data_IF_317838952028
#
_entry.id   IF_317838952028
#
_cell.length_a   1.000
_cell.length_b   1.000
_cell.length_c   1.000
_cell.angle_alpha   90.00
_cell.angle_beta   90.00
_cell.angle_gamma   90.00
#
_symmetry.space_group_name_H-M   'P 1'
#
loop_
_entity.id
_entity.type
_entity.pdbx_description
1 polymer ?
#
# COMPACT_ATOMS: atom_id res chain seq x y z
N UNK A 1 -18.51 -14.77 -2.58
CA UNK A 1 -17.90 -13.78 -1.55
C UNK A 1 -16.99 -14.09 -0.85
N UNK A 2 -15.91 -12.73 -0.75
CA UNK A 2 -14.67 -13.30 -0.40
C UNK A 2 -14.56 -12.74 0.93
N UNK A 3 -13.61 -13.99 2.37
CA UNK A 3 -13.86 -13.20 3.79
C UNK A 3 -12.65 -12.56 3.92
N UNK A 4 -12.33 -12.30 2.86
CA UNK A 4 -10.62 -11.77 2.89
C UNK A 4 -10.85 -10.21 3.93
N UNK A 5 -9.75 -10.24 4.25
CA UNK A 5 -9.74 -8.50 4.81
C UNK A 5 -9.21 -8.03 3.20
N UNK A 6 -10.01 -6.39 3.46
CA UNK A 6 -9.56 -5.35 2.08
C UNK A 6 -8.18 -4.74 2.78
N UNK A 7 -7.09 -4.68 1.61
CA UNK A 7 -5.62 -3.89 1.75
C UNK A 7 -5.74 -3.19 0.99
N UNK A 8 -5.08 -2.22 1.33
CA UNK A 8 -4.31 -0.86 0.74
C UNK A 8 -2.83 -0.82 0.83
N UNK A 9 -2.13 -0.51 -0.26
CA UNK A 9 -0.80 -0.40 0.06
C UNK A 9 -0.16 0.76 -0.15
N UNK A 10 0.38 1.70 0.77
CA UNK A 10 0.89 2.60 0.57
C UNK A 10 2.30 2.57 0.28
N UNK A 11 2.73 3.45 -0.69
CA UNK A 11 3.87 3.52 -1.16
C UNK A 11 4.17 2.40 -2.55
N UNK A 12 3.16 2.08 -2.54
CA UNK A 12 3.22 0.84 -3.61
C UNK A 12 3.99 0.28 -4.52
N UNK A 13 4.17 1.85 -5.18
CA UNK A 13 5.55 1.75 -6.10
C UNK A 13 6.59 1.42 -6.04
N UNK A 14 7.35 1.38 -4.56
CA UNK A 14 8.68 1.23 -4.34
C UNK A 14 9.30 -0.38 -4.37
N UNK A 15 9.78 -0.28 -4.05
CA UNK A 15 10.73 -1.85 -3.85
C UNK A 15 9.69 -2.91 -3.08
N UNK A 16 9.92 -1.74 -1.35
CA UNK A 16 8.97 -2.27 -0.43
C UNK A 16 7.52 -2.80 -0.73
N UNK A 17 7.03 -1.55 -1.46
CA UNK A 17 5.58 -2.14 -1.76
C UNK A 17 5.47 -3.44 -2.67
N UNK A 18 6.35 -2.98 -3.89
CA UNK A 18 6.38 -4.08 -4.40
C UNK A 18 6.18 -6.27 -3.94
N UNK A 19 7.26 -5.55 -2.95
CA UNK A 19 7.13 -6.64 -2.27
C UNK A 19 5.95 -7.35 -1.81
N UNK A 20 5.22 -6.22 -0.76
CA UNK A 20 3.70 -7.14 -0.33
C UNK A 20 3.30 -7.45 -1.51
N UNK A 21 2.93 -6.59 -2.79
CA UNK A 21 2.12 -7.07 -3.61
C UNK A 21 2.34 -8.85 -3.84
N UNK A 22 3.50 -9.37 -4.25
CA UNK A 22 4.08 -10.11 -4.61
C UNK A 22 3.88 -11.13 -3.67
N UNK A 23 3.34 -10.86 -2.39
CA UNK A 23 3.78 -11.48 -0.82
C UNK A 23 2.03 -12.16 -0.84
N UNK A 24 1.58 -10.67 -0.99
CA UNK A 24 0.41 -11.08 -1.10
C UNK A 24 -0.93 -11.38 -2.19
N UNK A 25 -0.07 -11.75 -3.16
CA UNK A 25 -1.25 -12.31 -4.69
C UNK A 25 -1.81 -13.72 -4.01
N UNK A 26 -2.95 -13.77 -4.19
CA UNK A 26 -3.53 -14.76 -3.66
C UNK A 26 -3.61 -15.42 -2.14
N UNK A 27 -3.43 -14.22 -1.43
CA UNK A 27 -2.95 -14.62 0.06
C UNK A 27 -4.77 -14.93 0.38
N UNK A 28 -4.47 -15.89 1.08
CA UNK A 28 -6.03 -16.90 1.63
C UNK A 28 -6.67 -15.66 2.53
N UNK A 29 -6.36 -14.46 3.36
CA UNK A 29 -6.67 -13.63 4.38
C UNK A 29 -6.65 -12.52 3.82
N UNK A 30 -5.95 -12.18 3.11
CA UNK A 30 -6.00 -10.81 2.44
C UNK A 30 -6.06 -10.48 0.95
N UNK A 31 -6.54 -9.50 0.77
CA UNK A 31 -6.78 -9.11 -0.57
C UNK A 31 -6.62 -7.34 -1.01
N UNK A 32 -5.44 -7.39 -2.20
CA UNK A 32 -5.25 -5.65 -2.10
C UNK A 32 -6.45 -5.04 -2.68
N UNK A 33 -6.89 -4.24 -2.49
CA UNK A 33 -7.62 -3.64 -3.26
C UNK A 33 -7.43 -2.61 -4.13
N UNK A 34 -6.16 -1.97 -3.62
CA UNK A 34 -5.71 -0.67 -3.83
C UNK A 34 -4.48 -0.42 -3.79
N UNK A 35 -3.81 1.01 -4.46
CA UNK A 35 -1.97 1.38 -4.46
C UNK A 35 -2.26 2.25 -4.18
N UNK A 36 -1.41 2.79 -3.27
CA UNK A 36 -1.30 4.50 -3.18
C UNK A 36 0.19 4.79 -3.36
N UNK A 37 0.32 6.14 -4.06
CA UNK A 37 1.44 6.61 -3.89
C UNK A 37 1.77 8.03 -4.28
N UNK A 38 2.53 9.41 -3.86
CA UNK A 38 2.38 10.17 -3.80
C UNK A 38 1.99 10.59 -5.40
N UNK A 39 1.45 11.72 -5.01
CA UNK A 39 1.19 12.57 -6.25
C UNK A 39 1.83 12.35 -7.79
N UNK A 40 3.19 11.99 -7.36
CA UNK A 40 3.74 11.90 -8.76
C UNK A 40 3.17 10.77 -9.96
N UNK A 41 2.91 9.28 -8.62
CA UNK A 41 2.52 8.71 -9.77
C UNK A 41 1.22 8.42 -9.91
N UNK A 42 0.24 9.25 -8.92
CA UNK A 42 -1.51 9.22 -8.87
C UNK A 42 -2.00 9.36 -9.84
N UNK A 43 -3.17 8.88 -10.03
CA UNK A 43 -3.72 8.44 -11.52
C UNK A 43 -3.36 7.31 -12.73
N UNK A 44 -1.91 7.24 -12.64
CA UNK A 44 -1.88 6.12 -13.51
C UNK A 44 -1.80 5.05 -13.18
N UNK A 45 -2.03 3.99 -14.23
CA UNK A 45 -2.22 2.53 -13.73
C UNK A 45 -1.04 2.30 -12.98
N UNK A 46 -0.70 1.05 -12.55
CA UNK A 46 -0.15 0.54 -11.81
C UNK A 46 1.05 0.51 -12.71
N UNK A 47 1.40 -0.50 -13.67
CA UNK A 47 1.86 -0.96 -14.59
C UNK A 47 2.61 0.17 -15.56
N UNK A 48 1.96 1.64 -15.21
CA UNK A 48 2.32 2.55 -15.48
C UNK A 48 3.69 2.83 -14.80
N UNK A 49 2.87 3.25 -13.68
CA UNK A 49 3.64 4.14 -12.54
C UNK A 49 4.80 3.20 -12.27
N UNK A 50 5.34 2.02 -12.01
CA UNK A 50 6.16 0.97 -11.89
C UNK A 50 6.90 1.10 -13.48
N UNK A 51 6.37 1.70 -14.51
CA UNK A 51 7.42 1.37 -16.00
C UNK A 51 8.78 1.09 -15.53
N UNK A 52 9.57 0.01 -15.95
CA UNK A 52 10.85 0.16 -15.59
C UNK A 52 11.44 -0.10 -14.67
N UNK A 53 10.66 -0.02 -13.53
CA UNK A 53 11.07 0.13 -12.00
C UNK A 53 10.63 -1.36 -11.03
N UNK A 54 10.63 -2.05 -12.03
CA UNK A 54 9.52 -3.49 -11.48
C UNK A 54 11.24 -4.60 -11.40
N UNK A 55 11.44 -4.24 -9.58
CA UNK A 55 12.57 -4.98 -9.23
C UNK A 55 12.57 -6.22 -8.57
N UNK A 56 10.71 -7.03 -8.55
CA UNK A 56 10.84 -8.18 -8.29
C UNK A 56 11.32 -9.32 -9.34
N UNK A 57 11.46 -10.65 -8.71
CA UNK A 57 12.37 -11.61 -9.59
C UNK A 57 10.88 -12.14 -10.10
N UNK A 58 9.94 -12.35 -9.46
CA UNK A 58 8.76 -12.57 -10.07
C UNK A 58 8.18 -11.88 -10.71
N UNK A 59 7.02 -12.60 -12.31
CA UNK A 59 6.61 -11.33 -13.04
C UNK A 59 5.61 -10.37 -12.12
N UNK A 60 5.22 -9.10 -12.59
CA UNK A 60 4.23 -7.98 -12.31
C UNK A 60 2.42 -8.75 -12.11
N UNK A 61 1.98 -9.01 -10.68
CA UNK A 61 0.87 -9.92 -11.20
C UNK A 61 -0.25 -9.10 -11.39
N UNK A 62 -0.91 -10.31 -12.07
CA UNK A 62 -2.09 -9.21 -12.74
C UNK A 62 -3.09 -8.88 -12.37
N UNK A 63 -3.23 -8.86 -11.24
CA UNK A 63 -4.10 -8.16 -10.42
C UNK A 63 -4.24 -6.53 -10.32
N UNK A 64 -2.70 -6.44 -10.05
CA UNK A 64 -2.35 -4.75 -9.78
C UNK A 64 -2.26 -4.03 -11.07
N UNK A 65 -1.42 -4.37 -11.84
CA UNK A 65 -1.11 -3.45 -13.32
C UNK A 65 -2.49 -2.90 -13.74
N UNK A 66 -3.51 -3.31 -13.89
CA UNK A 66 -4.62 -2.77 -13.99
C UNK A 66 -5.28 -1.43 -12.79
N UNK A 67 -4.66 -1.37 -11.84
CA UNK A 67 -5.23 -0.96 -10.94
C UNK A 67 -4.85 0.70 -10.72
N UNK A 68 -5.60 1.91 -10.58
CA UNK A 68 -5.08 3.10 -10.71
C UNK A 68 -4.81 3.22 -9.19
N UNK A 69 -3.29 4.21 -9.46
CA UNK A 69 -2.88 4.28 -8.52
C UNK A 69 -3.30 5.34 -7.32
N UNK A 70 -3.74 5.57 -6.36
CA UNK A 70 -4.06 6.94 -5.72
C UNK A 70 -3.51 7.21 -5.24
N UNK A 71 -3.36 9.14 -4.57
CA UNK A 71 -2.88 9.66 -4.09
C UNK A 71 -3.09 9.33 -2.35
N UNK A 72 -2.26 9.11 -1.63
CA UNK A 72 -1.99 9.21 -0.63
C UNK A 72 -2.61 9.53 0.75
N UNK A 73 -2.48 11.27 -0.34
CA UNK A 73 -2.85 12.32 0.33
C UNK A 73 -4.39 13.05 0.24
N UNK A 74 -4.44 13.23 -0.83
CA UNK A 74 -5.65 13.65 -1.86
C UNK A 74 -6.86 12.80 -1.47
N UNK A 75 -6.66 11.31 -2.12
CA UNK A 75 -7.73 10.37 -2.22
C UNK A 75 -8.01 9.88 -0.57
N UNK A 76 -7.03 10.40 0.64
CA UNK A 76 -7.66 9.61 1.68
C UNK A 76 -8.82 8.79 2.23
N UNK A 77 -9.87 10.01 1.76
CA UNK A 77 -11.25 9.57 2.19
C UNK A 77 -11.23 8.34 1.54
N UNK A 78 -11.22 8.28 0.00
CA UNK A 78 -12.03 7.53 -0.72
C UNK A 78 -11.02 6.09 -0.69
N UNK A 79 -9.63 6.61 0.22
CA UNK A 79 -8.86 5.12 0.53
C UNK A 79 -9.54 4.55 1.72
N UNK A 80 -9.84 5.12 3.08
CA UNK A 80 -10.52 4.65 3.82
C UNK A 80 -11.60 3.89 3.91
N UNK A 81 -12.39 4.73 3.04
CA UNK A 81 -13.41 3.71 2.63
C UNK A 81 -13.24 2.44 2.21
N UNK A 82 -12.44 1.99 1.59
CA UNK A 82 -12.27 0.49 0.92
C UNK A 82 -11.40 -0.14 1.71
N UNK A 83 -10.74 0.12 2.39
CA UNK A 83 -9.56 -0.81 3.12
C UNK A 83 -10.15 -1.01 4.12
N UNK A 84 -9.95 -2.28 4.84
CA UNK A 84 -9.86 -2.85 6.09
C UNK A 84 -8.91 -2.24 7.40
N UNK A 85 -7.57 -2.26 6.58
CA UNK A 85 -6.55 -1.73 6.99
C UNK A 85 -5.48 -1.85 5.78
N UNK A 86 -4.38 -1.05 5.90
CA UNK A 86 -3.33 -0.33 5.07
C UNK A 86 -1.87 -0.97 5.46
N UNK A 87 -1.13 -1.48 4.68
CA UNK A 87 0.44 -1.34 4.06
C UNK A 87 1.13 -0.65 4.37
N UNK A 88 2.12 0.12 4.95
CA UNK A 88 2.77 1.34 4.71
C UNK A 88 4.26 0.87 4.06
N UNK A 89 4.24 1.61 2.90
CA UNK A 89 5.89 0.65 2.69
C UNK A 89 6.29 2.03 1.85
N UNK A 90 5.87 3.17 2.52
CA UNK A 90 6.74 4.46 2.39
C UNK A 90 7.89 4.55 2.93
N UNK A 91 8.55 5.26 1.79
CA UNK A 91 10.18 5.52 2.26
C UNK A 91 10.35 7.07 2.12
N UNK A 92 9.76 7.56 3.55
CA UNK A 92 9.93 8.97 4.23
C UNK A 92 10.63 8.67 5.74
N UNK A 93 10.89 10.44 5.86
CA UNK A 93 11.52 10.34 7.26
C UNK A 93 10.07 9.77 8.48
N UNK A 94 10.58 9.70 9.58
CA UNK A 94 10.05 8.92 10.72
C UNK A 94 9.09 9.71 10.93
N UNK A 95 8.86 11.54 10.98
CA UNK A 95 8.01 11.87 11.44
C UNK A 95 6.84 11.92 10.59
N UNK A 96 7.10 11.76 9.26
CA UNK A 96 6.52 12.15 8.01
C UNK A 96 5.43 10.74 8.39
N UNK A 97 5.81 9.63 8.50
CA UNK A 97 5.91 8.06 8.51
C UNK A 97 4.72 8.28 9.63
N UNK A 98 4.82 8.50 10.64
CA UNK A 98 4.37 8.85 11.95
C UNK A 98 3.22 9.48 11.90
N UNK A 99 3.12 10.93 10.94
CA UNK A 99 1.66 11.66 10.99
C UNK A 99 0.68 10.63 9.71
N UNK A 100 1.00 10.38 8.95
CA UNK A 100 0.38 8.81 8.01
C UNK A 100 -0.11 8.08 8.82
N UNK A 101 0.54 7.89 9.85
CA UNK A 101 -0.62 6.43 10.61
C UNK A 101 -1.32 6.91 11.87
N UNK A 102 -1.01 7.91 12.34
CA UNK A 102 -2.06 8.44 13.33
C UNK A 102 -3.04 9.28 12.33
N UNK A 103 -3.27 9.75 10.88
CA UNK A 103 -4.29 9.69 10.29
C UNK A 103 -5.14 9.12 9.77
N UNK A 104 -4.32 8.09 9.42
CA UNK A 104 -5.30 6.60 9.11
C UNK A 104 -5.63 5.98 10.96
N UNK A 105 -5.30 6.36 11.73
CA UNK A 105 -5.59 5.34 12.81
C UNK A 105 -6.90 6.45 13.50
N UNK A 106 -6.96 7.63 13.12
CA UNK A 106 -8.08 8.22 13.55
C UNK A 106 -9.28 7.68 12.61
N UNK A 107 -9.03 8.02 11.56
CA UNK A 107 -10.12 7.41 10.41
C UNK A 107 -10.22 5.82 11.10
N UNK A 108 -9.88 4.98 11.86
CA UNK A 108 -10.15 3.72 12.80
C UNK A 108 -9.93 2.54 11.28
N UNK A 109 -9.01 2.98 10.73
CA UNK A 109 -7.96 1.89 9.81
C UNK A 109 -6.62 1.80 10.30
N UNK A 110 -6.64 0.46 10.67
CA UNK A 110 -5.11 0.37 11.48
C UNK A 110 -3.88 0.59 10.33
N UNK A 111 -3.04 0.51 10.66
CA UNK A 111 -1.56 0.64 9.80
C UNK A 111 -0.81 -0.05 10.35
N UNK A 112 -0.18 -1.13 8.79
CA UNK A 112 1.19 -2.36 9.08
C UNK A 112 2.07 -2.00 8.57
N UNK A 113 3.01 -1.14 9.51
CA UNK A 113 4.22 -0.55 8.65
C UNK A 113 5.48 -1.54 8.75
N UNK A 114 6.03 -1.07 7.46
CA UNK A 114 7.55 -2.01 7.64
C UNK A 114 8.61 -1.59 7.72
N UNK A 115 8.58 -0.25 8.92
CA UNK A 115 9.61 0.15 9.38
C UNK A 115 10.18 -0.56 10.55
N UNK A 116 11.95 -0.03 10.71
CA UNK A 116 11.89 -0.62 11.69
C UNK A 116 11.27 -0.52 13.17
N UNK A 117 10.90 0.73 13.33
CA UNK A 117 9.69 1.33 14.45
C UNK A 117 9.20 -0.33 14.94
N UNK A 118 7.99 -0.88 13.87
CA UNK A 118 7.33 -1.50 13.75
C UNK A 118 7.59 -3.03 14.28
N UNK A 119 8.93 -3.44 14.13
CA UNK A 119 9.77 -4.24 14.52
C UNK A 119 9.88 -4.90 16.06
N UNK A 120 10.61 -3.46 16.42
CA UNK A 120 10.36 -2.94 17.77
C UNK A 120 9.88 -3.63 18.66
N UNK A 121 8.55 -2.50 18.10
CA UNK A 121 7.71 -2.23 19.08
C UNK A 121 7.05 -3.43 19.30
N UNK A 122 6.77 -4.31 18.73
CA UNK A 122 6.51 -5.72 18.46
C UNK A 122 6.86 -6.60 19.52
N UNK A 123 8.38 -6.45 20.05
CA UNK A 123 8.42 -7.65 20.50
C UNK A 123 8.75 -7.26 22.33
#
# INVERSE_FOLDING_TARGET
MSDKLRVGILGGTGMVGQRFITLLENHPWFEVVLVAASGRSAGKLYEEAVDGRWKMQTPMPEFVKKMTVYDMDKDFDEIVSKVDFVFCAVNMPKDQIKAIEERYAKAEVPVVSNNSEIGRAHV
#
